data_IF_817764982491
#
_entry.id   IF_817764982491
#
_cell.length_a   1.000
_cell.length_b   1.000
_cell.length_c   1.000
_cell.angle_alpha   90.00
_cell.angle_beta   90.00
_cell.angle_gamma   90.00
#
_symmetry.space_group_name_H-M   'P 1'
#
loop_
_entity.id
_entity.type
_entity.pdbx_description
1 polymer ?
#
# COMPACT_ATOMS: atom_id res chain seq x y z
N UNK A 1 -35.62 35.29 36.60
CA UNK A 1 -34.35 35.41 36.92
C UNK A 1 -34.68 34.39 38.36
N UNK A 2 -34.01 33.34 37.73
CA UNK A 2 -32.98 31.79 38.68
C UNK A 2 -34.20 31.24 39.57
N UNK A 3 -34.20 30.28 39.01
CA UNK A 3 -34.71 28.88 39.74
C UNK A 3 -33.45 28.36 41.08
N UNK A 4 -34.25 27.61 42.30
CA UNK A 4 -33.52 26.67 42.22
C UNK A 4 -34.00 25.99 43.76
N UNK A 5 -34.76 25.61 43.64
CA UNK A 5 -34.94 23.62 44.06
C UNK A 5 -34.44 22.73 45.19
N UNK A 6 -34.09 22.14 45.92
CA UNK A 6 -34.07 20.95 47.16
C UNK A 6 -33.30 20.89 47.99
N UNK A 7 -33.56 20.80 49.33
CA UNK A 7 -33.78 19.81 49.82
C UNK A 7 -33.18 18.61 49.91
N UNK A 8 -31.95 18.02 51.12
CA UNK A 8 -32.04 17.48 52.65
C UNK A 8 -30.59 16.75 52.25
N UNK A 9 -29.83 16.78 53.44
CA UNK A 9 -29.42 16.13 54.49
C UNK A 9 -29.96 14.52 55.15
N UNK A 10 -28.78 13.86 55.49
CA UNK A 10 -27.55 13.68 56.86
C UNK A 10 -27.09 12.63 57.07
N UNK A 11 -25.81 12.89 56.78
CA UNK A 11 -24.60 12.14 57.95
C UNK A 11 -24.80 10.52 58.19
N UNK A 12 -23.60 9.68 58.30
CA UNK A 12 -22.29 9.70 59.02
C UNK A 12 -21.47 8.62 58.81
N UNK A 13 -19.82 8.75 58.75
CA UNK A 13 -19.33 9.06 60.27
C UNK A 13 -17.58 9.62 60.11
N UNK A 14 -17.02 9.38 61.05
CA UNK A 14 -15.69 10.55 61.22
C UNK A 14 -14.96 10.10 61.28
N UNK A 15 -13.73 9.99 61.10
CA UNK A 15 -12.20 10.27 61.20
C UNK A 15 -11.54 8.77 61.89
N UNK A 16 -10.24 9.10 60.82
CA UNK A 16 -9.09 8.83 61.29
C UNK A 16 -8.15 9.52 60.70
N UNK A 17 -7.19 9.87 61.23
CA UNK A 17 -5.61 10.89 60.69
C UNK A 17 -4.78 9.87 60.58
N UNK A 18 -3.87 9.71 59.71
CA UNK A 18 -2.95 8.57 59.36
C UNK A 18 -2.26 8.80 58.01
N UNK A 19 -1.36 9.65 58.31
CA UNK A 19 -0.42 9.59 56.74
C UNK A 19 0.46 8.69 56.67
N UNK A 20 0.55 7.91 55.66
CA UNK A 20 1.42 7.32 54.57
C UNK A 20 0.65 7.54 53.18
N UNK A 21 1.96 8.71 52.95
CA UNK A 21 1.78 9.04 51.63
C UNK A 21 2.68 7.73 50.91
N UNK A 22 1.98 7.27 50.36
CA UNK A 22 2.68 5.60 49.57
C UNK A 22 2.72 6.31 48.36
N UNK A 23 3.70 7.17 47.68
CA UNK A 23 4.11 7.84 46.03
C UNK A 23 4.08 6.82 45.65
N UNK A 24 3.27 6.05 44.80
CA UNK A 24 3.43 4.98 44.21
C UNK A 24 3.73 5.89 42.48
N UNK A 25 5.18 5.88 42.38
CA UNK A 25 5.66 6.69 41.33
C UNK A 25 5.37 5.62 39.99
N UNK A 26 4.17 5.59 39.26
CA UNK A 26 4.17 4.46 38.36
C UNK A 26 4.66 5.64 36.88
N UNK A 27 6.21 5.12 37.16
CA UNK A 27 7.07 5.68 36.06
C UNK A 27 6.73 5.03 34.40
N UNK A 28 5.74 5.84 34.10
CA UNK A 28 5.31 5.82 32.43
C UNK A 28 6.52 5.78 31.88
N UNK A 29 7.43 4.82 31.08
CA UNK A 29 8.62 4.08 30.61
C UNK A 29 7.65 4.91 29.47
N UNK A 30 8.14 6.04 28.90
CA UNK A 30 8.06 6.87 27.29
C UNK A 30 8.91 5.60 26.25
N UNK A 31 8.22 4.64 26.14
CA UNK A 31 8.61 4.04 24.58
C UNK A 31 8.56 5.45 23.70
N UNK A 32 10.04 5.74 23.58
CA UNK A 32 10.39 6.24 22.19
C UNK A 32 10.24 5.34 21.14
N UNK A 33 8.71 5.15 20.68
CA UNK A 33 8.51 4.70 19.27
C UNK A 33 9.73 5.01 18.53
N UNK A 34 10.66 4.84 17.94
CA UNK A 34 11.45 5.35 16.51
C UNK A 34 10.41 5.73 15.89
N UNK A 35 10.50 7.43 15.43
CA UNK A 35 9.83 7.84 14.01
C UNK A 35 10.66 7.34 13.44
N UNK A 36 9.74 6.03 12.08
CA UNK A 36 10.27 6.26 11.39
C UNK A 36 11.31 7.35 10.18
N UNK A 37 12.64 7.48 9.90
CA UNK A 37 13.10 8.64 9.70
C UNK A 37 12.74 8.57 8.09
N UNK A 38 11.76 9.31 7.55
CA UNK A 38 11.34 9.16 5.99
C UNK A 38 12.62 9.39 5.68
N UNK A 39 12.68 8.24 4.95
CA UNK A 39 14.02 8.14 3.74
C UNK A 39 13.79 8.91 2.95
N UNK A 40 14.92 9.56 2.51
CA UNK A 40 14.84 10.68 1.38
C UNK A 40 14.37 9.67 -0.06
N UNK A 41 13.64 10.48 -1.28
CA UNK A 41 13.31 10.00 -2.59
C UNK A 41 15.13 9.55 -3.10
N UNK A 42 15.09 8.58 -3.28
CA UNK A 42 16.23 8.04 -4.24
C UNK A 42 15.44 7.58 -5.67
N UNK A 43 15.49 8.16 -6.87
CA UNK A 43 15.27 7.74 -7.70
C UNK A 43 15.79 6.51 -8.46
N UNK A 44 16.96 6.05 -8.05
CA UNK A 44 18.20 4.91 -8.10
C UNK A 44 17.88 3.83 -7.61
N UNK A 45 17.00 3.86 -6.46
CA UNK A 45 16.19 2.68 -5.57
C UNK A 45 14.73 3.10 -4.83
N UNK A 46 14.12 2.99 -5.37
CA UNK A 46 12.47 3.52 -5.37
C UNK A 46 12.05 2.28 -4.07
N UNK A 47 12.32 0.89 -4.02
CA UNK A 47 12.39 -0.03 -3.27
C UNK A 47 13.30 -1.66 -3.42
N UNK A 48 13.32 -2.02 -2.12
CA UNK A 48 14.06 -3.05 -2.32
C UNK A 48 13.78 -4.32 -2.99
N UNK A 49 13.86 -5.28 -3.93
CA UNK A 49 13.90 -6.18 -4.25
C UNK A 49 13.10 -7.05 -3.43
N UNK A 50 13.67 -7.26 -2.27
CA UNK A 50 13.07 -8.43 -1.08
C UNK A 50 11.37 -7.94 -1.23
N UNK A 51 11.13 -6.59 -0.73
CA UNK A 51 10.22 -6.03 -0.22
C UNK A 51 9.04 -5.97 -1.37
N UNK A 52 9.72 -5.71 -2.84
CA UNK A 52 8.46 -6.04 -4.27
C UNK A 52 8.54 -7.04 -4.22
N UNK A 53 8.38 -8.51 -3.86
CA UNK A 53 8.53 -9.84 -3.98
C UNK A 53 7.64 -10.32 -2.93
N UNK A 54 7.38 -9.76 -1.74
CA UNK A 54 7.09 -10.07 -0.60
C UNK A 54 5.51 -10.15 -0.46
N UNK A 55 5.08 -11.22 -1.82
CA UNK A 55 3.39 -11.23 -1.56
C UNK A 55 2.76 -11.71 -0.36
N UNK A 56 3.75 -12.08 0.47
CA UNK A 56 2.67 -12.62 2.05
C UNK A 56 2.98 -11.32 3.30
N UNK A 57 3.14 -10.24 2.39
CA UNK A 57 2.92 -9.30 2.82
C UNK A 57 2.23 -8.58 3.52
N UNK A 58 0.87 -8.99 2.82
CA UNK A 58 -0.58 -8.47 3.53
C UNK A 58 -1.28 -10.01 3.06
N UNK A 59 -1.94 -10.44 3.63
CA UNK A 59 -3.15 -11.35 4.01
C UNK A 59 -4.24 -10.71 3.11
N UNK A 60 -5.25 -11.41 2.60
CA UNK A 60 -6.40 -10.71 2.28
C UNK A 60 -7.29 -10.22 3.07
N UNK A 61 -7.32 -10.59 4.43
CA UNK A 61 -7.89 -9.79 5.34
C UNK A 61 -7.09 -8.18 5.77
N UNK A 62 -6.20 -8.32 5.83
CA UNK A 62 -5.07 -7.09 5.87
C UNK A 62 -5.45 -6.11 4.55
N UNK A 63 -5.69 -6.55 3.49
CA UNK A 63 -5.72 -5.99 2.08
C UNK A 63 -7.41 -5.45 2.60
N UNK A 64 -8.28 -6.09 3.00
CA UNK A 64 -9.41 -5.63 3.01
C UNK A 64 -9.69 -4.18 3.90
N UNK A 65 -8.98 -4.68 5.13
CA UNK A 65 -8.42 -3.42 6.03
C UNK A 65 -8.39 -2.00 5.46
N UNK A 66 -6.98 -2.36 4.48
CA UNK A 66 -6.55 -0.92 4.12
C UNK A 66 -7.74 -0.42 3.33
N UNK A 67 -8.83 -1.42 2.25
CA UNK A 67 -9.42 -0.58 1.26
C UNK A 67 -10.38 0.19 2.37
N UNK A 68 -10.71 -0.80 3.28
CA UNK A 68 -11.74 0.19 4.16
C UNK A 68 -11.21 1.47 4.96
N UNK A 69 -9.77 1.58 5.67
CA UNK A 69 -9.20 2.76 5.87
C UNK A 69 -8.74 3.58 4.93
N UNK A 70 -8.74 3.47 3.54
CA UNK A 70 -8.70 4.38 3.13
C UNK A 70 -10.40 5.27 2.49
N UNK A 71 -11.53 4.29 2.89
CA UNK A 71 -12.58 5.37 2.65
C UNK A 71 -13.13 4.85 0.98
N UNK A 72 -12.54 4.68 0.31
CA UNK A 72 -12.93 4.85 -1.44
C UNK A 72 -14.20 3.41 -1.27
N UNK A 73 -14.62 3.36 -2.30
CA UNK A 73 -15.39 2.77 -3.16
C UNK A 73 -15.24 1.20 -2.93
N UNK A 74 -13.81 0.77 -3.63
CA UNK A 74 -12.70 -0.29 -3.85
C UNK A 74 -13.01 -1.61 -1.89
N UNK A 75 -13.76 -0.66 -1.18
CA UNK A 75 -14.10 -1.49 0.33
C UNK A 75 -15.01 -2.38 -0.33
N UNK A 76 -15.78 -2.14 -0.74
CA UNK A 76 -17.77 -2.69 -1.38
C UNK A 76 -17.65 -3.90 -2.59
N UNK A 77 -16.33 -2.96 -3.02
CA UNK A 77 -16.37 -3.63 -4.69
C UNK A 77 -15.77 -5.12 -4.77
N UNK A 78 -16.69 -5.93 -6.49
CA UNK A 78 -16.41 -6.63 -6.47
C UNK A 78 -16.57 -6.95 -7.32
N UNK A 79 -15.66 -7.92 -8.03
CA UNK A 79 -16.11 -8.28 -9.99
C UNK A 79 -15.64 -9.81 -9.85
N UNK A 80 -16.90 -10.48 -10.79
CA UNK A 80 -16.96 -11.89 -10.47
C UNK A 80 -17.15 -12.99 -9.42
N UNK A 81 -17.64 -12.27 -8.10
CA UNK A 81 -18.11 -12.84 -7.37
C UNK A 81 -16.81 -13.11 -6.57
N UNK A 82 -15.48 -12.19 -6.76
CA UNK A 82 -14.67 -11.98 -5.48
C UNK A 82 -14.58 -10.12 -5.28
N UNK A 83 -14.12 -9.68 -3.63
CA UNK A 83 -13.98 -9.09 -3.65
C UNK A 83 -12.79 -7.95 -4.28
N UNK A 84 -12.46 -6.86 -4.35
CA UNK A 84 -11.29 -5.86 -4.35
C UNK A 84 -10.08 -7.00 -3.66
N UNK A 85 -10.42 -6.82 -2.90
CA UNK A 85 -9.61 -7.37 -1.55
C UNK A 85 -8.54 -9.07 -2.44
N UNK A 86 -9.52 -9.79 -2.43
CA UNK A 86 -9.50 -10.85 -2.83
C UNK A 86 -8.92 -11.06 -4.17
N UNK A 87 -9.05 -10.07 -5.38
CA UNK A 87 -8.45 -9.88 -6.37
C UNK A 87 -6.91 -9.45 -6.30
N UNK A 88 -7.08 -8.38 -5.40
CA UNK A 88 -5.50 -7.94 -5.28
C UNK A 88 -4.60 -9.34 -4.56
N UNK A 89 -5.13 -9.76 -3.36
CA UNK A 89 -4.79 -10.90 -2.93
C UNK A 89 -4.14 -12.12 -3.86
N UNK A 90 -5.55 -12.63 -4.57
CA UNK A 90 -5.17 -13.45 -5.90
C UNK A 90 -3.59 -12.91 -7.14
N UNK A 91 -3.84 -12.03 -7.28
CA UNK A 91 -2.80 -11.50 -8.50
C UNK A 91 -1.54 -11.48 -7.73
N UNK A 92 -1.54 -10.47 -6.44
CA UNK A 92 0.08 -11.23 -6.04
C UNK A 92 0.54 -12.52 -5.83
N UNK A 93 -0.49 -13.61 -5.43
CA UNK A 93 -0.39 -14.98 -5.03
C UNK A 93 -0.01 -15.74 -6.57
N UNK A 94 -0.28 -14.75 -7.98
CA UNK A 94 0.26 -15.52 -9.22
C UNK A 94 -1.16 -16.30 -9.23
N UNK A 95 -2.25 -16.02 -9.52
CA UNK A 95 -3.57 -16.65 -9.72
C UNK A 95 -4.16 -15.75 -11.02
N UNK A 96 -5.06 -16.58 -11.58
CA UNK A 96 -5.64 -16.48 -12.70
C UNK A 96 -5.14 -15.86 -13.72
N UNK A 97 -5.20 -14.60 -14.40
CA UNK A 97 -4.64 -13.77 -15.64
C UNK A 97 -3.21 -13.21 -14.86
N UNK A 98 -2.99 -13.66 -14.18
CA UNK A 98 -1.41 -13.21 -13.13
C UNK A 98 -0.46 -14.18 -13.14
N UNK A 99 -0.82 -14.94 -14.42
CA UNK A 99 0.46 -16.42 -14.32
C UNK A 99 0.82 -16.42 -16.11
N UNK A 100 2.13 -16.76 -16.36
CA UNK A 100 2.25 -16.86 -17.47
C UNK A 100 3.81 -17.74 -17.87
N UNK A 101 3.97 -18.43 -18.91
CA UNK A 101 5.40 -18.30 -19.23
C UNK A 101 6.04 -17.97 -20.78
N UNK A 102 7.03 -16.81 -20.57
CA UNK A 102 7.23 -16.42 -21.63
C UNK A 102 9.24 -16.05 -21.63
N UNK A 103 9.88 -16.39 -22.52
CA UNK A 103 10.83 -16.29 -22.82
C UNK A 103 12.25 -16.99 -21.40
N UNK A 104 11.27 -18.17 -21.38
CA UNK A 104 12.02 -18.76 -20.25
C UNK A 104 11.49 -18.56 -18.72
N UNK A 105 11.23 -17.25 -18.62
CA UNK A 105 10.07 -17.08 -17.50
C UNK A 105 8.81 -17.47 -17.07
N UNK A 106 8.66 -18.10 -16.01
CA UNK A 106 7.17 -18.59 -15.88
C UNK A 106 6.74 -18.12 -14.06
N UNK A 107 5.55 -17.27 -14.64
CA UNK A 107 4.99 -16.33 -13.48
C UNK A 107 3.74 -17.60 -12.97
N UNK A 108 3.40 -18.03 -11.94
CA UNK A 108 2.47 -18.92 -11.01
C UNK A 108 2.13 -18.80 -9.90
N UNK A 109 1.65 -19.77 -9.17
CA UNK A 109 1.19 -19.92 -7.44
C UNK A 109 2.70 -20.06 -6.85
N UNK A 110 3.47 -20.83 -7.45
CA UNK A 110 4.63 -21.12 -6.71
C UNK A 110 6.24 -20.03 -6.86
N UNK A 111 5.36 -19.21 -8.05
CA UNK A 111 6.47 -18.16 -7.82
C UNK A 111 5.93 -16.87 -7.11
N UNK A 112 4.62 -16.24 -7.17
CA UNK A 112 3.75 -15.48 -6.80
C UNK A 112 4.04 -14.23 -7.86
N UNK A 113 3.95 -13.13 -7.86
CA UNK A 113 3.82 -12.07 -8.86
C UNK A 113 5.17 -11.08 -7.81
N UNK A 114 4.05 -9.70 -7.36
CA UNK A 114 4.85 -8.74 -6.52
C UNK A 114 3.93 -8.78 -5.21
N UNK A 115 4.40 -7.70 -3.92
CA UNK A 115 3.40 -7.35 -2.80
C UNK A 115 2.64 -7.07 -3.10
N UNK A 116 1.28 -7.30 -2.37
CA UNK A 116 0.32 -6.55 -2.24
C UNK A 116 0.21 -4.86 -2.37
N UNK A 117 1.34 -4.48 -1.67
CA UNK A 117 1.41 -3.05 -1.23
C UNK A 117 1.68 -2.45 -2.52
N UNK A 118 2.67 -3.07 -3.12
CA UNK A 118 2.88 -2.56 -4.74
C UNK A 118 1.58 -2.08 -5.82
N UNK A 119 0.70 -3.82 -5.24
CA UNK A 119 -0.44 -3.59 -6.39
C UNK A 119 -1.44 -2.11 -5.84
N UNK A 120 -1.63 -1.90 -4.74
CA UNK A 120 -2.52 -1.02 -4.01
C UNK A 120 -1.95 0.56 -4.28
N UNK A 121 -0.71 0.66 -4.32
CA UNK A 121 -0.07 2.05 -4.83
C UNK A 121 0.03 2.15 -6.33
N UNK A 122 0.03 0.84 -6.90
CA UNK A 122 -0.18 1.22 -8.09
C UNK A 122 -1.57 1.64 -9.14
N UNK A 123 -3.06 0.83 -7.92
CA UNK A 123 -4.08 1.48 -8.29
C UNK A 123 -4.46 3.00 -8.27
N UNK A 124 -3.88 3.23 -6.94
CA UNK A 124 -3.57 4.85 -6.52
C UNK A 124 -3.32 5.55 -7.55
N UNK A 125 -2.11 5.10 -7.88
CA UNK A 125 -1.34 6.09 -8.83
C UNK A 125 -1.54 6.45 -10.27
N UNK A 126 -2.67 5.02 -11.02
CA UNK A 126 -2.80 4.90 -12.15
C UNK A 126 -4.25 5.55 -12.08
N UNK A 127 -5.15 5.44 -11.32
CA UNK A 127 -6.72 5.33 -11.18
C UNK A 127 -6.94 6.27 -10.15
N UNK A 128 -6.04 6.24 -8.81
CA UNK A 128 -6.74 7.34 -7.56
C UNK A 128 -7.96 6.15 -7.24
N UNK A 129 -8.19 4.85 -7.45
CA UNK A 129 -8.91 3.72 -6.88
C UNK A 129 -9.06 4.46 -5.70
N UNK A 130 -8.25 4.06 -4.99
CA UNK A 130 -8.02 3.44 -2.92
C UNK A 130 -9.02 4.83 -2.49
N UNK A 131 -8.89 5.98 -2.80
CA UNK A 131 -9.37 6.93 -2.45
C UNK A 131 -10.41 7.76 -2.96
N UNK A 132 -10.97 7.14 -4.22
CA UNK A 132 -12.19 7.47 -4.98
C UNK A 132 -13.47 6.91 -4.44
N UNK A 133 -14.21 7.46 -4.11
CA UNK A 133 -15.55 7.38 -3.60
C UNK A 133 -16.59 7.13 -4.10
N UNK A 134 -16.75 7.45 -5.25
CA UNK A 134 -17.75 7.38 -6.15
C UNK A 134 -16.78 6.09 -7.18
N UNK A 135 -18.05 4.74 -7.45
CA UNK A 135 -17.55 3.86 -8.41
C UNK A 135 -17.22 5.02 -9.40
N UNK A 136 -16.31 4.27 -10.70
CA UNK A 136 -16.01 4.52 -11.71
C UNK A 136 -15.46 3.34 -12.83
N UNK A 137 -16.63 3.16 -13.52
CA UNK A 137 -16.43 1.86 -14.60
C UNK A 137 -15.52 1.93 -15.35
N UNK A 138 -14.80 3.50 -15.85
CA UNK A 138 -14.05 3.94 -16.49
C UNK A 138 -12.58 3.48 -15.91
N UNK A 139 -12.50 3.87 -14.95
CA UNK A 139 -11.40 4.00 -14.05
C UNK A 139 -11.43 1.85 -13.82
N UNK A 140 -12.36 1.54 -13.01
CA UNK A 140 -12.36 0.00 -13.25
C UNK A 140 -11.44 -0.79 -14.19
N UNK A 141 -11.88 -0.16 -15.77
CA UNK A 141 -11.55 -0.83 -16.81
C UNK A 141 -10.27 -0.73 -17.03
N UNK A 142 -9.54 0.25 -16.63
CA UNK A 142 -8.27 0.19 -17.03
C UNK A 142 -7.46 0.69 -15.46
N UNK A 143 -8.03 0.47 -14.37
CA UNK A 143 -7.18 0.00 -12.77
C UNK A 143 -5.76 0.36 -12.88
N UNK A 144 -4.91 -0.64 -13.59
CA UNK A 144 -3.82 -0.74 -13.94
C UNK A 144 -2.86 0.49 -15.29
N UNK A 145 -3.58 0.66 -16.24
CA UNK A 145 -2.78 0.77 -17.02
C UNK A 145 -2.58 -0.11 -18.36
N UNK A 146 -2.89 -1.65 -17.47
CA UNK A 146 -2.00 -2.72 -18.58
C UNK A 146 -3.29 -2.45 -20.01
N UNK A 147 -2.25 -2.90 -20.81
CA UNK A 147 -2.92 -2.97 -22.39
C UNK A 147 -3.17 -1.29 -22.99
N UNK A 148 -2.68 -0.34 -22.38
CA UNK A 148 -2.89 1.06 -22.60
C UNK A 148 -1.89 1.69 -23.53
N UNK A 149 -1.48 1.82 -24.45
CA UNK A 149 -0.58 2.38 -24.75
C UNK A 149 -0.85 3.76 -24.97
N UNK A 150 0.35 4.32 -25.05
CA UNK A 150 0.17 6.22 -25.38
C UNK A 150 -0.33 6.75 -26.49
N UNK A 151 0.12 5.94 -27.66
CA UNK A 151 0.08 5.73 -29.01
C UNK A 151 -1.29 5.30 -29.44
N UNK A 152 -2.15 4.97 -28.27
CA UNK A 152 -3.58 4.10 -28.92
C UNK A 152 -4.30 3.90 -27.99
N UNK A 153 -5.41 3.25 -28.04
CA UNK A 153 -6.61 2.41 -27.64
C UNK A 153 -6.58 1.91 -26.13
N UNK A 154 -6.90 1.61 -25.48
CA UNK A 154 -6.92 0.56 -24.49
C UNK A 154 -7.17 -0.86 -24.72
N UNK A 155 -6.44 -2.13 -24.84
CA UNK A 155 -6.94 -3.21 -25.65
C UNK A 155 -8.25 -3.54 -24.68
N UNK A 156 -9.50 -3.68 -25.43
CA UNK A 156 -10.56 -4.14 -24.83
C UNK A 156 -10.32 -5.37 -23.77
N UNK A 157 -9.40 -6.31 -24.57
CA UNK A 157 -9.49 -8.01 -23.87
C UNK A 157 -8.77 -7.86 -22.88
N UNK A 158 -8.72 -6.57 -21.65
CA UNK A 158 -8.11 -6.73 -20.56
C UNK A 158 -8.41 -5.62 -19.66
N UNK A 159 -9.72 -5.18 -20.57
CA UNK A 159 -10.82 -4.24 -19.62
C UNK A 159 -11.45 -5.60 -18.44
N UNK A 160 -11.63 -4.24 -17.17
CA UNK A 160 -11.50 -4.98 -15.70
C UNK A 160 -11.30 -4.86 -15.11
N UNK A 161 -11.62 -4.74 -13.25
CA UNK A 161 -10.48 -4.52 -12.47
C UNK A 161 -10.12 -5.56 -12.23
N UNK A 162 -10.70 -6.57 -12.36
CA UNK A 162 -9.64 -7.98 -12.12
C UNK A 162 -8.66 -8.27 -13.00
N UNK A 163 -8.84 -7.95 -14.53
CA UNK A 163 -8.11 -8.45 -15.57
C UNK A 163 -6.68 -7.00 -15.52
N UNK A 164 -6.85 -5.83 -15.03
CA UNK A 164 -6.31 -5.12 -14.92
C UNK A 164 -5.35 -5.33 -13.90
N UNK A 165 -5.58 -5.91 -12.68
CA UNK A 165 -4.63 -6.15 -11.29
C UNK A 165 -4.09 -7.05 -11.88
N UNK A 166 -4.29 -8.45 -12.24
CA UNK A 166 -4.23 -9.86 -12.58
C UNK A 166 -2.83 -9.58 -13.77
N UNK A 167 -2.79 -8.97 -14.84
CA UNK A 167 -2.21 -8.74 -15.73
C UNK A 167 -1.30 -7.31 -15.57
N UNK A 168 -1.26 -6.77 -14.48
CA UNK A 168 -0.84 -5.58 -14.45
C UNK A 168 0.14 -6.14 -13.53
N UNK A 169 -0.37 -7.02 -12.47
CA UNK A 169 0.88 -8.06 -11.25
C UNK A 169 1.63 -8.75 -12.46
N UNK A 170 1.13 -9.57 -13.24
CA UNK A 170 2.01 -10.38 -13.93
C UNK A 170 3.43 -9.57 -14.87
N UNK A 171 2.80 -8.10 -15.47
CA UNK A 171 3.52 -7.41 -15.85
C UNK A 171 5.08 -6.93 -14.70
N UNK A 172 4.64 -6.35 -13.73
CA UNK A 172 5.21 -6.11 -12.71
C UNK A 172 6.33 -7.14 -12.09
N UNK A 173 5.76 -8.35 -12.35
CA UNK A 173 6.81 -9.01 -12.35
C UNK A 173 7.50 -9.96 -13.24
N UNK A 174 7.33 -9.82 -14.69
CA UNK A 174 8.00 -9.83 -15.65
C UNK A 174 9.22 -9.27 -16.06
N UNK A 175 8.59 -8.02 -15.60
CA UNK A 175 9.47 -6.98 -15.91
C UNK A 175 10.86 -7.20 -14.83
N UNK A 176 10.65 -7.14 -13.86
CA UNK A 176 11.23 -7.65 -12.57
C UNK A 176 12.45 -8.74 -12.92
N UNK A 177 11.95 -9.88 -13.34
CA UNK A 177 12.58 -10.80 -13.64
C UNK A 177 13.47 -10.90 -14.83
N UNK A 178 12.65 -9.85 -15.89
CA UNK A 178 13.51 -9.64 -17.14
C UNK A 178 14.88 -8.29 -16.49
N UNK A 179 14.96 -7.67 -15.61
CA UNK A 179 15.53 -6.48 -15.42
C UNK A 179 17.19 -7.06 -15.17
N UNK A 180 17.25 -8.21 -15.22
CA UNK A 180 18.60 -8.85 -15.55
C UNK A 180 18.69 -10.12 -16.28
N UNK A 181 20.23 -10.17 -17.10
CA UNK A 181 20.94 -11.26 -17.81
C UNK A 181 20.06 -11.08 -19.29
N UNK A 182 18.58 -11.31 -19.60
CA UNK A 182 18.40 -11.40 -20.30
C UNK A 182 16.92 -10.56 -20.40
N UNK A 183 17.28 -8.78 -20.36
CA UNK A 183 16.67 -7.89 -20.10
C UNK A 183 15.80 -7.33 -21.32
N UNK A 184 15.08 -6.45 -21.36
CA UNK A 184 14.93 -5.77 -22.17
C UNK A 184 16.34 -4.40 -21.85
N UNK A 185 16.33 -4.15 -23.12
CA UNK A 185 17.55 -3.26 -23.10
C UNK A 185 17.31 -1.79 -22.80
N UNK A 186 17.65 -1.26 -21.78
CA UNK A 186 17.64 0.12 -21.54
C UNK A 186 16.79 0.08 -19.81
N UNK A 187 16.35 -1.18 -19.60
CA UNK A 187 15.61 -1.58 -18.28
C UNK A 187 16.05 -2.27 -17.26
N UNK A 188 17.61 -2.42 -17.52
CA UNK A 188 18.32 -3.75 -16.65
C UNK A 188 19.07 -2.86 -15.24
N UNK A 189 19.82 -3.74 -14.40
CA UNK A 189 20.27 -3.03 -13.41
C UNK A 189 21.78 -2.84 -13.66
N UNK A 190 21.77 -1.46 -13.12
CA UNK A 190 22.95 -0.91 -13.63
C UNK A 190 22.82 -0.15 -15.10
N UNK A 191 22.14 0.11 -15.59
CA UNK A 191 21.39 0.53 -16.75
C UNK A 191 21.15 2.07 -16.41
N UNK A 192 21.69 3.03 -17.22
CA UNK A 192 21.46 4.57 -17.04
C UNK A 192 20.19 4.64 -17.52
N UNK A 193 19.17 5.75 -16.43
CA UNK A 193 18.42 6.30 -17.28
C UNK A 193 18.60 8.06 -17.61
N UNK A 194 17.71 8.81 -18.18
CA UNK A 194 17.43 10.14 -18.27
C UNK A 194 15.77 10.39 -18.63
N UNK A 195 15.26 10.69 -17.91
CA UNK A 195 13.86 11.50 -18.02
C UNK A 195 13.10 12.53 -18.15
N UNK A 196 13.10 13.34 -18.89
CA UNK A 196 12.64 15.10 -18.87
C UNK A 196 11.11 14.61 -18.63
N UNK A 197 10.93 15.53 -17.52
CA UNK A 197 9.62 15.89 -16.56
C UNK A 197 9.79 17.13 -16.13
N UNK A 198 8.11 17.81 -15.65
CA UNK A 198 8.06 18.89 -15.43
C UNK A 198 9.60 20.01 -14.48
N UNK A 199 10.36 19.16 -13.80
CA UNK A 199 10.82 20.00 -12.81
C UNK A 199 12.45 19.03 -13.49
N UNK A 200 12.49 19.46 -14.97
CA UNK A 200 13.82 19.29 -15.69
C UNK A 200 14.03 17.81 -16.41
N UNK A 201 15.30 17.38 -16.33
CA UNK A 201 15.83 16.29 -16.73
C UNK A 201 16.65 15.76 -15.73
N UNK A 202 16.08 14.29 -15.52
CA UNK A 202 16.50 13.43 -14.22
C UNK A 202 17.04 12.46 -14.46
N UNK A 203 18.29 12.17 -13.94
CA UNK A 203 18.83 11.15 -14.84
C UNK A 203 19.53 10.06 -13.30
N UNK A 204 19.94 8.90 -13.05
CA UNK A 204 19.94 8.13 -12.90
C UNK A 204 20.58 6.46 -12.94
N UNK A 205 20.75 5.44 -12.37
CA UNK A 205 20.61 4.11 -12.77
C UNK A 205 19.58 3.36 -11.94
N UNK A 206 19.50 2.31 -12.62
CA UNK A 206 18.54 1.09 -11.83
C UNK A 206 19.43 0.56 -11.20
N UNK A 207 19.30 0.64 -9.44
CA UNK A 207 20.22 -0.30 -8.53
C UNK A 207 19.48 -1.31 -8.53
N UNK A 208 18.38 -1.38 -8.66
CA UNK A 208 18.21 -3.19 -8.68
C UNK A 208 16.53 -3.39 -9.44
N UNK A 209 16.22 -4.75 -9.42
CA UNK A 209 15.35 -5.39 -10.16
C UNK A 209 13.95 -4.56 -10.26
N UNK A 210 13.04 -4.37 -8.83
CA UNK A 210 12.42 -4.05 -8.50
C UNK A 210 12.35 -2.34 -8.92
N UNK A 211 13.00 -1.90 -9.16
CA UNK A 211 13.49 -0.11 -9.35
C UNK A 211 13.32 -0.06 -11.08
N UNK A 212 13.88 -0.87 -12.00
CA UNK A 212 13.97 -1.36 -13.16
C UNK A 212 12.58 -1.22 -13.41
N UNK A 213 11.74 -2.68 -12.97
CA UNK A 213 10.36 -2.75 -13.10
C UNK A 213 9.70 -1.84 -12.99
N UNK A 214 9.39 -0.81 -11.94
CA UNK A 214 8.88 0.08 -12.16
C UNK A 214 9.14 1.47 -12.67
N UNK A 215 10.45 1.49 -13.46
CA UNK A 215 10.60 2.61 -14.57
C UNK A 215 9.93 1.70 -16.13
N UNK A 216 10.27 1.09 -16.00
CA UNK A 216 9.45 -0.12 -16.97
C UNK A 216 8.21 0.10 -17.41
N UNK A 217 7.37 -0.11 -16.46
CA UNK A 217 5.92 0.05 -15.99
C UNK A 217 5.64 1.73 -16.14
N UNK A 218 6.11 2.72 -15.58
CA UNK A 218 5.89 4.17 -15.36
C UNK A 218 7.18 4.82 -15.68
N UNK A 219 7.83 5.12 -16.99
CA UNK A 219 8.79 5.74 -17.72
C UNK A 219 9.11 6.84 -17.37
N UNK A 220 9.12 7.77 -15.81
CA UNK A 220 9.08 8.99 -15.64
C UNK A 220 9.33 8.84 -14.09
N UNK A 221 10.39 10.24 -13.85
CA UNK A 221 10.54 10.18 -12.33
C UNK A 221 9.74 10.86 -11.24
N UNK A 222 9.67 12.31 -11.53
CA UNK A 222 8.23 12.47 -10.57
C UNK A 222 6.89 12.33 -11.06
N UNK A 223 6.66 12.54 -12.24
CA UNK A 223 4.81 12.12 -12.41
C UNK A 223 4.85 10.59 -12.79
N UNK A 224 5.67 9.42 -11.65
CA UNK A 224 5.43 8.54 -11.81
C UNK A 224 6.33 7.78 -10.59
N UNK A 225 7.25 7.51 -10.46
CA UNK A 225 8.13 6.66 -9.42
C UNK A 225 8.22 7.53 -8.56
N UNK A 226 8.50 8.78 -7.89
CA UNK A 226 8.30 9.44 -7.04
C UNK A 226 6.97 9.69 -6.18
N UNK A 227 5.61 9.28 -7.12
CA UNK A 227 4.30 9.39 -6.22
C UNK A 227 4.36 7.71 -6.44
N UNK A 228 4.96 6.72 -6.54
CA UNK A 228 5.31 5.70 -6.27
C UNK A 228 5.90 5.98 -5.18
N UNK A 229 6.80 5.74 -4.90
CA UNK A 229 7.73 6.61 -3.26
C UNK A 229 6.66 6.65 -2.50
N UNK A 230 6.43 7.91 -2.39
CA UNK A 230 5.85 9.12 -1.53
C UNK A 230 4.71 8.11 -0.94
N UNK A 231 3.78 7.61 -1.93
CA UNK A 231 2.32 7.02 -1.53
C UNK A 231 2.88 5.82 -0.51
N UNK A 232 3.89 4.74 -0.96
CA UNK A 232 4.69 3.92 -0.24
C UNK A 232 4.95 4.09 0.86
N UNK A 233 5.98 5.01 1.41
CA UNK A 233 6.94 5.54 1.93
C UNK A 233 6.15 6.53 2.96
N UNK A 234 5.38 7.82 2.74
CA UNK A 234 4.93 8.70 3.38
C UNK A 234 3.39 8.50 3.32
N UNK A 235 2.67 8.24 2.25
CA UNK A 235 0.88 8.12 2.69
C UNK A 235 0.88 7.05 3.16
N UNK A 236 1.34 6.41 2.95
CA UNK A 236 0.78 4.81 3.56
C UNK A 236 1.72 4.40 4.52
N UNK A 237 2.46 4.52 4.62
CA UNK A 237 3.57 4.48 6.00
C UNK A 237 4.08 2.95 5.89
N UNK A 238 3.85 2.22 4.93
CA UNK A 238 4.36 0.95 4.79
C UNK A 238 5.57 0.29 5.26
N UNK A 239 6.38 1.28 5.30
CA UNK A 239 7.79 0.51 5.73
C UNK A 239 8.01 1.30 7.56
N UNK A 240 7.19 1.85 7.96
CA UNK A 240 6.75 2.07 9.87
C UNK A 240 6.78 0.86 9.98
N UNK A 241 7.44 0.87 11.48
CA UNK A 241 7.32 0.20 12.61
C UNK A 241 5.60 0.13 12.66
N UNK A 242 4.85 0.55 12.98
CA UNK A 242 3.88 1.59 13.44
C UNK A 242 2.87 0.46 12.52
N UNK A 243 3.11 1.18 11.25
CA UNK A 243 2.57 -0.17 10.44
C UNK A 243 2.36 -1.81 11.00
N UNK A 244 3.95 -1.99 10.88
CA UNK A 244 3.92 -3.53 11.39
C UNK A 244 3.70 -3.99 12.75
N UNK A 245 3.40 -2.78 13.77
CA UNK A 245 2.78 -3.45 15.01
C UNK A 245 1.26 -3.52 15.23
N UNK A 246 0.83 -2.46 14.02
CA UNK A 246 -1.03 -3.01 14.33
C UNK A 246 -1.27 -3.77 13.27
N UNK A 247 -0.87 -4.42 12.41
CA UNK A 247 -1.07 -5.63 11.99
C UNK A 247 -0.53 -6.79 12.83
N UNK A 248 0.35 -6.57 13.88
CA UNK A 248 0.39 -7.93 14.90
C UNK A 248 -0.87 -7.96 15.71
N UNK A 249 -0.68 -6.60 16.14
CA UNK A 249 -1.84 -6.41 17.56
C UNK A 249 -3.54 -6.69 17.31
N UNK A 250 -4.20 -7.02 15.98
CA UNK A 250 -5.11 -7.32 14.83
C UNK A 250 -5.29 -8.78 14.66
N UNK A 251 -4.27 -9.23 14.64
CA UNK A 251 -4.21 -10.58 14.18
C UNK A 251 -4.72 -11.86 15.90
N UNK A 252 -4.50 -11.11 16.96
CA UNK A 252 -5.05 -11.65 18.07
C UNK A 252 -6.28 -11.34 18.34
N UNK A 253 -7.16 -10.28 17.49
CA UNK A 253 -8.31 -10.10 18.65
C UNK A 253 -9.58 -9.85 17.96
N UNK A 254 -9.63 -10.77 16.63
CA UNK A 254 -10.56 -10.41 15.29
C UNK A 254 -11.93 -11.30 15.81
N UNK A 255 -12.50 -11.03 16.16
CA UNK A 255 -14.29 -10.88 16.83
C UNK A 255 -15.21 -9.68 15.94
N UNK A 256 -15.89 -10.02 14.71
CA UNK A 256 -16.94 -9.22 13.73
C UNK A 256 -16.85 -8.04 14.37
N UNK A 257 -16.67 -6.75 13.71
CA UNK A 257 -17.31 -5.50 13.46
C UNK A 257 -16.78 -4.54 13.75
N UNK A 258 -15.45 -3.95 14.11
CA UNK A 258 -14.72 -2.96 14.47
C UNK A 258 -13.71 -2.46 14.09
N UNK A 259 -12.98 -2.49 12.86
CA UNK A 259 -12.31 -2.13 12.08
C UNK A 259 -11.22 -0.77 12.68
N UNK A 260 -10.62 -0.26 13.28
CA UNK A 260 -10.11 0.85 13.41
C UNK A 260 -9.59 1.19 12.11
N UNK A 261 -9.52 2.46 11.56
CA UNK A 261 -9.06 3.41 10.95
C UNK A 261 -7.72 3.57 10.79
N UNK A 262 -6.63 2.68 10.02
CA UNK A 262 -5.39 2.99 9.64
C UNK A 262 -5.37 4.47 8.89
N UNK A 263 -5.48 5.33 9.44
CA UNK A 263 -5.04 6.32 9.15
C UNK A 263 -4.11 7.00 7.93
N UNK A 264 -3.72 7.04 6.89
CA UNK A 264 -2.62 7.29 6.14
C UNK A 264 -2.33 8.24 6.80
N UNK A 265 -0.25 8.08 7.13
CA UNK A 265 0.12 9.01 8.04
C UNK A 265 -0.28 10.35 8.25
N UNK A 266 -0.51 10.93 9.19
CA UNK A 266 -0.72 12.07 9.19
C UNK A 266 0.45 12.70 9.04
N UNK A 267 0.95 13.64 8.24
CA UNK A 267 1.88 14.76 8.13
C UNK A 267 2.03 15.60 9.06
N UNK A 268 2.68 15.62 9.94
CA UNK A 268 2.89 16.61 10.92
C UNK A 268 3.28 18.10 10.24
N UNK A 269 2.76 18.93 10.00
CA UNK A 269 2.90 20.37 9.56
C UNK A 269 3.67 20.63 8.18
#
# INVERSE_FOLDING_TARGET
>A
MKINTQKRMWSFLKWCVGAVVCGALIGASIIKVPTASATSFNSSNLISDGEFVNIDDMSKDEIQRFLVAQGGFLQNYSENSRSAAQIIYDASHGYGDATGSINGITINTSTGTVNPKVLLVTLQKEQSLLSMTTQSDAALRTAMGYGCPDSGGCNSSYAGFTKQVENGAWQLRYNYERAQGTGFSGYQVGDSFCFSDVNGTNCGTYDNKATASLYRYTPHVYNGNYNFWNMYVNTYSFQSAEYSATLTNWGSSAGTGQYPSVAPGGNGA
#
